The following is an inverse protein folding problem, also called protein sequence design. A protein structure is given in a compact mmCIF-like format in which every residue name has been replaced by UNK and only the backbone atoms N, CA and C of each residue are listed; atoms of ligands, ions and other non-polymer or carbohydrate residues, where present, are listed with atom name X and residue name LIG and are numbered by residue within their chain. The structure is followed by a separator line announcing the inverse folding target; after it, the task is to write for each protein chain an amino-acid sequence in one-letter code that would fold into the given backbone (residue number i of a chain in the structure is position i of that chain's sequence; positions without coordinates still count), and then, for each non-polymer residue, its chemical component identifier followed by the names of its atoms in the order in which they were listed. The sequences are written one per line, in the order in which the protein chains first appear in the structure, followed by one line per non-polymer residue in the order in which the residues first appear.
data_IF_937373193306
#
_entry.id   IF_937373193306
#
_cell.length_a   1.000
_cell.length_b   1.000
_cell.length_c   1.000
_cell.angle_alpha   90.00
_cell.angle_beta   90.00
_cell.angle_gamma   90.00
#
_symmetry.space_group_name_H-M   'P 1'
#
loop_
_entity.id
_entity.type
_entity.pdbx_description
1 polymer ?
#
# COMPACT_ATOMS: atom_id res chain seq x y z
N UNK A 1 -17.83 -3.68 58.47
CA UNK A 1 -19.48 -3.70 57.63
C UNK A 1 -20.50 -3.36 58.85
N UNK A 2 -21.15 -2.24 58.96
CA UNK A 2 -22.31 -2.34 60.23
C UNK A 2 -23.20 -3.63 59.86
N UNK A 3 -23.79 -3.84 61.17
CA UNK A 3 -24.94 -4.70 60.96
C UNK A 3 -25.86 -4.21 60.16
N UNK A 4 -26.91 -5.30 59.45
CA UNK A 4 -27.86 -4.68 58.21
C UNK A 4 -29.20 -4.31 59.34
N UNK A 5 -29.23 -4.56 60.83
CA UNK A 5 -30.21 -3.46 61.24
C UNK A 5 -30.05 -2.22 61.80
N UNK A 6 -29.03 -1.92 60.96
CA UNK A 6 -28.52 -0.11 61.30
C UNK A 6 -28.45 0.58 60.13
N UNK A 7 -29.33 -0.25 59.12
CA UNK A 7 -29.33 0.66 58.05
C UNK A 7 -30.40 0.81 57.55
N UNK A 8 -30.85 1.87 57.30
CA UNK A 8 -32.18 2.53 56.83
C UNK A 8 -32.20 1.78 55.33
N UNK A 9 -33.61 0.79 55.12
CA UNK A 9 -33.73 0.57 53.69
C UNK A 9 -34.45 1.38 52.83
N UNK A 10 -35.12 2.40 53.61
CA UNK A 10 -35.73 3.34 52.94
C UNK A 10 -34.74 4.50 51.88
N UNK A 11 -33.52 4.85 52.95
CA UNK A 11 -32.27 5.86 52.13
C UNK A 11 -31.74 4.50 51.45
N UNK A 12 -31.16 3.47 51.47
CA UNK A 12 -30.62 2.75 50.82
C UNK A 12 -30.99 1.21 50.66
N UNK A 13 -32.08 1.26 49.36
CA UNK A 13 -32.19 0.18 49.33
C UNK A 13 -31.47 -1.09 48.96
N UNK A 14 -31.65 -2.75 49.04
CA UNK A 14 -31.27 -3.71 48.85
C UNK A 14 -30.91 -4.23 47.42
N UNK A 15 -30.28 -4.38 46.50
CA UNK A 15 -29.80 -5.19 45.19
C UNK A 15 -29.33 -6.27 45.42
N UNK A 16 -30.59 -6.95 44.98
CA UNK A 16 -29.68 -8.53 44.73
C UNK A 16 -29.33 -8.77 43.47
N UNK A 17 -28.03 -10.22 43.59
CA UNK A 17 -28.11 -9.83 42.56
C UNK A 17 -28.02 -11.49 41.59
N UNK A 18 -27.82 -11.72 40.27
CA UNK A 18 -28.42 -13.29 40.13
C UNK A 18 -27.54 -14.27 40.64
N UNK A 19 -26.50 -14.19 41.65
CA UNK A 19 -25.96 -15.34 42.13
C UNK A 19 -26.08 -15.74 43.57
N UNK A 20 -27.20 -14.58 43.95
CA UNK A 20 -27.94 -14.84 45.10
C UNK A 20 -27.49 -13.90 46.33
N UNK A 21 -26.10 -13.46 46.07
CA UNK A 21 -25.65 -12.06 47.36
C UNK A 21 -26.77 -11.10 46.95
N UNK A 22 -26.63 -10.11 48.39
CA UNK A 22 -27.11 -8.86 48.34
C UNK A 22 -26.47 -8.15 49.00
N UNK A 23 -26.18 -6.68 48.26
CA UNK A 23 -25.89 -5.41 48.92
C UNK A 23 -26.65 -4.35 48.97
N UNK A 24 -26.10 -3.16 50.31
CA UNK A 24 -27.04 -2.22 50.17
C UNK A 24 -26.28 -1.64 48.22
N UNK A 25 -27.26 -0.81 48.02
CA UNK A 25 -27.37 0.47 46.45
C UNK A 25 -25.84 1.27 47.06
N UNK A 26 -26.05 1.98 48.00
CA UNK A 26 -24.57 2.33 47.80
C UNK A 26 -23.74 1.78 48.20
N UNK A 27 -22.77 0.67 48.98
CA UNK A 27 -22.21 -0.18 48.66
C UNK A 27 -21.38 -0.62 47.05
N UNK A 28 -22.69 -0.97 46.99
CA UNK A 28 -22.35 -2.10 45.06
C UNK A 28 -22.51 -0.92 43.90
N UNK A 29 -22.92 0.28 44.62
CA UNK A 29 -22.92 1.59 43.32
C UNK A 29 -21.33 2.53 43.11
N UNK A 30 -21.17 2.17 44.47
CA UNK A 30 -19.38 2.90 44.95
C UNK A 30 -18.59 1.21 44.52
N UNK A 31 -18.92 0.02 44.42
CA UNK A 31 -17.84 -0.81 44.31
C UNK A 31 -17.68 -1.25 42.41
N UNK A 32 -19.31 -1.07 42.08
CA UNK A 32 -19.34 -0.84 40.63
C UNK A 32 -18.95 0.24 39.91
N UNK A 33 -18.21 1.37 40.64
CA UNK A 33 -17.79 2.64 40.18
C UNK A 33 -19.37 3.18 39.42
N UNK A 34 -20.45 3.19 39.82
CA UNK A 34 -21.38 4.19 38.88
C UNK A 34 -21.29 5.58 38.66
N UNK A 35 -20.28 6.10 39.43
CA UNK A 35 -19.76 7.74 39.73
C UNK A 35 -19.24 7.83 37.94
N UNK A 36 -18.25 6.30 37.49
CA UNK A 36 -18.11 6.90 36.11
C UNK A 36 -18.74 6.87 35.05
N UNK A 37 -20.19 7.06 35.13
CA UNK A 37 -21.08 6.75 33.68
C UNK A 37 -22.03 7.72 33.65
N UNK A 38 -22.61 8.37 35.63
CA UNK A 38 -23.29 9.17 35.88
C UNK A 38 -22.23 10.48 36.53
N UNK A 39 -23.01 11.72 35.94
CA UNK A 39 -22.62 12.95 36.83
C UNK A 39 -23.82 13.36 37.90
N UNK A 40 -23.24 12.96 39.12
CA UNK A 40 -23.85 13.47 40.26
C UNK A 40 -24.24 15.34 40.75
N UNK A 41 -25.34 15.55 40.30
CA UNK A 41 -25.03 16.83 41.51
C UNK A 41 -24.98 16.87 43.11
N UNK A 42 -24.01 17.99 42.84
CA UNK A 42 -23.55 18.01 44.46
C UNK A 42 -24.56 18.46 45.49
N UNK A 43 -25.62 19.16 45.39
CA UNK A 43 -26.54 19.39 46.35
C UNK A 43 -27.72 18.14 46.16
N UNK A 44 -27.76 17.45 45.44
CA UNK A 44 -28.79 17.01 45.54
C UNK A 44 -28.68 15.52 45.63
N UNK A 45 -27.50 14.88 45.01
CA UNK A 45 -26.83 13.21 45.23
C UNK A 45 -27.61 12.48 44.04
N UNK A 46 -28.25 13.47 43.23
CA UNK A 46 -29.08 12.45 42.28
C UNK A 46 -28.14 12.91 40.59
N UNK A 47 -28.56 11.47 40.28
CA UNK A 47 -27.93 11.69 38.99
C UNK A 47 -28.19 12.26 37.70
N UNK A 48 -27.39 13.40 37.36
CA UNK A 48 -28.66 14.40 36.33
C UNK A 48 -27.96 14.19 35.20
N UNK A 49 -26.78 13.89 34.32
CA UNK A 49 -25.92 13.71 33.35
C UNK A 49 -24.97 12.40 32.99
N UNK A 50 -25.17 12.40 31.93
CA UNK A 50 -24.25 11.26 31.47
C UNK A 50 -22.99 11.31 31.28
N UNK A 51 -21.78 10.76 31.46
CA UNK A 51 -20.50 10.49 31.51
C UNK A 51 -19.78 10.03 30.13
N UNK A 52 -19.61 10.91 29.48
CA UNK A 52 -18.82 9.99 28.41
C UNK A 52 -17.30 9.86 28.35
N UNK A 53 -16.95 9.01 28.97
CA UNK A 53 -15.52 8.51 29.32
C UNK A 53 -15.09 8.06 28.08
N UNK A 54 -13.88 8.47 27.22
CA UNK A 54 -13.34 7.44 25.94
C UNK A 54 -12.16 5.94 26.51
N UNK A 55 -12.02 6.30 27.56
CA UNK A 55 -11.14 5.10 28.16
C UNK A 55 -11.46 4.02 28.26
N UNK A 56 -11.00 2.85 27.74
CA UNK A 56 -11.42 1.36 27.67
C UNK A 56 -11.01 0.80 28.64
N UNK A 57 -11.15 0.70 29.70
CA UNK A 57 -11.08 0.09 31.10
C UNK A 57 -12.66 0.04 31.78
N UNK A 58 -13.36 -0.34 31.32
CA UNK A 58 -14.66 -1.02 32.22
C UNK A 58 -14.41 -2.41 32.09
N UNK A 59 -14.46 -3.07 33.53
CA UNK A 59 -14.23 -4.83 33.32
C UNK A 59 -15.57 -4.60 33.20
N UNK A 60 -16.30 -6.16 33.17
CA UNK A 60 -17.61 -6.61 33.69
C UNK A 60 -17.65 -6.28 34.96
N UNK A 61 -18.73 -5.53 35.40
CA UNK A 61 -18.67 -6.00 37.61
C UNK A 61 -18.93 -7.24 37.58
N UNK A 62 -18.17 -7.70 38.54
CA UNK A 62 -18.69 -8.69 39.21
C UNK A 62 -18.75 -8.21 40.32
N UNK A 63 -19.65 -10.01 41.40
CA UNK A 63 -20.00 -9.80 42.48
C UNK A 63 -18.98 -9.54 43.53
N UNK A 64 -18.62 -8.77 44.90
CA UNK A 64 -17.39 -8.62 45.80
C UNK A 64 -17.54 -9.90 46.30
N UNK A 65 -18.38 -10.78 46.28
CA UNK A 65 -18.08 -12.07 46.94
C UNK A 65 -17.73 -13.47 46.27
N UNK A 66 -18.49 -13.81 44.95
CA UNK A 66 -18.47 -14.93 44.25
C UNK A 66 -17.49 -14.55 42.88
N UNK A 67 -17.39 -13.09 42.62
CA UNK A 67 -16.85 -12.85 41.36
C UNK A 67 -17.27 -13.29 40.42
N UNK A 68 -18.41 -13.44 40.48
CA UNK A 68 -19.59 -13.87 39.14
C UNK A 68 -19.93 -12.27 38.87
N UNK A 69 -19.82 -12.17 37.35
CA UNK A 69 -20.45 -11.44 36.41
C UNK A 69 -21.58 -11.03 36.61
N UNK A 70 -22.30 -9.87 37.01
CA UNK A 70 -23.64 -9.02 37.23
C UNK A 70 -24.10 -9.34 35.86
N UNK A 71 -25.28 -9.77 35.98
CA UNK A 71 -25.90 -10.41 34.75
C UNK A 71 -27.04 -9.43 34.66
N UNK A 72 -26.82 -8.80 33.17
CA UNK A 72 -27.98 -7.29 32.90
C UNK A 72 -29.26 -7.78 33.09
N UNK A 73 -30.00 -8.85 32.73
CA UNK A 73 -31.24 -9.38 33.19
C UNK A 73 -31.79 -9.37 34.14
N UNK A 74 -30.56 -9.60 35.24
CA UNK A 74 -31.42 -9.42 36.77
C UNK A 74 -31.23 -8.27 37.26
N UNK A 75 -30.58 -7.22 37.01
CA UNK A 75 -30.05 -5.76 38.03
C UNK A 75 -30.06 -4.93 36.46
N UNK A 76 -31.32 -4.37 36.62
CA UNK A 76 -31.73 -3.19 35.40
C UNK A 76 -30.45 -1.80 35.54
N UNK A 77 -30.36 -1.71 37.04
CA UNK A 77 -29.61 -0.51 37.42
C UNK A 77 -27.96 -0.51 36.72
N UNK A 78 -27.97 -1.52 36.82
CA UNK A 78 -25.65 -1.50 35.82
C UNK A 78 -25.95 -2.07 35.12
N UNK A 79 -27.22 -1.64 33.92
CA UNK A 79 -27.45 -2.50 32.42
C UNK A 79 -26.65 -1.28 31.34
N UNK A 80 -26.56 -0.14 31.77
CA UNK A 80 -25.18 0.82 30.65
C UNK A 80 -23.84 0.56 31.34
N UNK A 81 -23.55 0.24 32.58
CA UNK A 81 -22.02 0.00 32.54
C UNK A 81 -21.83 -1.35 32.44
N UNK A 82 -22.74 -2.25 32.35
CA UNK A 82 -22.34 -3.78 31.42
C UNK A 82 -22.43 -3.83 29.78
N UNK A 83 -22.89 -2.62 29.62
CA UNK A 83 -23.06 -3.04 28.17
C UNK A 83 -21.86 -2.15 27.30
N UNK A 84 -21.52 -0.88 28.61
CA UNK A 84 -20.16 -0.30 28.00
C UNK A 84 -19.15 -0.98 27.85
N UNK A 85 -18.97 -2.20 29.35
CA UNK A 85 -18.06 -3.00 29.39
C UNK A 85 -18.07 -4.35 28.42
N UNK A 86 -19.08 -4.96 27.95
CA UNK A 86 -19.47 -5.98 27.00
C UNK A 86 -18.99 -5.16 25.69
N UNK A 87 -19.09 -4.21 25.61
CA UNK A 87 -18.70 -3.43 24.28
C UNK A 87 -17.05 -3.23 24.48
N UNK A 88 -16.31 -2.96 25.09
CA UNK A 88 -15.02 -2.05 25.13
C UNK A 88 -14.25 -3.58 25.12
N UNK A 89 -14.97 -4.81 25.68
CA UNK A 89 -14.56 -6.27 25.86
C UNK A 89 -14.54 -6.69 24.02
N UNK A 90 -15.11 -6.86 23.70
CA UNK A 90 -15.91 -7.60 22.03
C UNK A 90 -15.29 -6.39 21.21
N UNK A 91 -14.93 -4.96 21.29
CA UNK A 91 -13.70 -4.07 20.53
C UNK A 91 -12.32 -4.41 20.62
N UNK A 92 -12.06 -4.71 22.20
CA UNK A 92 -10.77 -5.23 22.41
C UNK A 92 -10.02 -6.90 21.96
N UNK A 93 -11.13 -7.43 21.87
CA UNK A 93 -10.81 -9.19 21.21
C UNK A 93 -10.82 -8.70 19.66
N UNK A 94 -11.65 -8.14 19.18
CA UNK A 94 -11.69 -7.54 17.45
C UNK A 94 -9.71 -7.18 17.62
N UNK A 95 -9.90 -6.01 18.29
CA UNK A 95 -8.63 -5.37 18.09
C UNK A 95 -7.31 -6.30 18.11
N UNK A 96 -7.76 -7.21 19.15
CA UNK A 96 -6.20 -7.86 19.29
C UNK A 96 -6.65 -9.11 18.05
N UNK A 97 -7.31 -9.90 17.69
CA UNK A 97 -7.39 -11.31 17.16
C UNK A 97 -7.26 -10.19 15.69
N UNK A 98 -7.70 -8.82 15.16
CA UNK A 98 -7.31 -8.27 14.03
C UNK A 98 -6.07 -8.08 14.12
N UNK A 99 -5.27 -7.57 14.99
CA UNK A 99 -3.83 -7.48 14.44
C UNK A 99 -3.09 -8.93 14.76
N UNK A 100 -3.50 -9.58 15.62
CA UNK A 100 -2.73 -11.05 15.32
C UNK A 100 -3.01 -11.37 13.69
N UNK A 101 -4.19 -11.59 13.01
CA UNK A 101 -4.20 -12.17 11.83
C UNK A 101 -3.42 -10.94 11.11
N UNK A 102 -3.45 -9.81 11.03
CA UNK A 102 -2.32 -9.30 10.30
C UNK A 102 -1.61 -9.94 10.44
N UNK A 103 -0.74 -9.69 11.36
CA UNK A 103 0.91 -10.23 11.46
C UNK A 103 1.19 -11.38 10.74
N UNK A 104 0.02 -12.65 10.86
CA UNK A 104 0.57 -13.60 10.36
C UNK A 104 0.28 -13.28 8.47
N UNK A 105 -0.71 -12.50 8.44
CA UNK A 105 -0.66 -12.59 6.91
C UNK A 105 0.86 -11.71 6.20
N UNK A 106 1.05 -10.60 7.07
CA UNK A 106 2.01 -10.03 7.11
C UNK A 106 3.52 -11.23 6.62
N UNK A 107 4.03 -12.08 7.56
CA UNK A 107 4.74 -13.11 7.59
C UNK A 107 4.63 -13.62 6.15
N UNK A 108 3.52 -14.27 6.23
CA UNK A 108 3.02 -15.04 4.76
C UNK A 108 3.44 -14.45 3.42
N UNK A 109 2.82 -12.91 3.35
CA UNK A 109 3.77 -12.36 2.47
C UNK A 109 4.80 -12.17 2.19
N UNK A 110 5.88 -12.00 3.50
CA UNK A 110 7.19 -11.53 3.53
C UNK A 110 8.02 -13.31 3.27
N UNK A 111 7.10 -14.44 3.44
CA UNK A 111 7.49 -15.77 2.63
C UNK A 111 7.22 -16.09 1.14
N UNK A 112 5.99 -15.47 1.11
CA UNK A 112 5.99 -15.20 -0.76
C UNK A 112 7.22 -14.24 -1.31
N UNK A 113 7.19 -13.51 -0.70
CA UNK A 113 8.31 -12.23 -1.48
C UNK A 113 9.51 -13.34 -1.86
N UNK A 114 10.30 -13.77 -0.62
CA UNK A 114 11.66 -14.82 -0.57
C UNK A 114 11.75 -15.78 -1.99
N UNK A 115 10.04 -16.41 -1.52
CA UNK A 115 10.09 -17.55 -2.82
C UNK A 115 10.12 -16.84 -4.13
N UNK A 116 9.28 -15.72 -4.33
CA UNK A 116 9.44 -14.84 -5.76
C UNK A 116 10.82 -14.94 -6.22
N UNK A 117 11.46 -13.97 -5.40
CA UNK A 117 12.59 -13.38 -5.33
C UNK A 117 13.66 -14.94 -5.69
N UNK A 118 13.81 -15.66 -5.14
CA UNK A 118 14.79 -17.39 -4.83
C UNK A 118 14.31 -17.83 -6.57
N UNK A 119 12.93 -17.76 -7.16
CA UNK A 119 12.53 -18.49 -8.13
C UNK A 119 12.61 -17.57 -9.66
N UNK A 120 12.85 -16.36 -9.22
CA UNK A 120 13.02 -15.19 -10.27
C UNK A 120 14.39 -15.78 -11.69
N UNK A 121 15.40 -16.52 -11.29
CA UNK A 121 16.20 -16.98 -12.21
C UNK A 121 15.98 -17.74 -13.49
N UNK A 122 14.96 -18.73 -12.27
CA UNK A 122 14.55 -20.08 -13.14
C UNK A 122 13.61 -19.85 -13.93
N UNK A 123 12.54 -18.62 -14.45
CA UNK A 123 11.71 -18.22 -14.95
C UNK A 123 11.86 -17.93 -16.01
N UNK A 124 12.93 -17.25 -16.56
CA UNK A 124 13.78 -17.18 -17.97
C UNK A 124 14.89 -17.98 -18.03
N UNK A 125 13.89 -18.95 -19.29
CA UNK A 125 15.57 -20.11 -19.65
C UNK A 125 16.72 -19.24 -19.80
N UNK A 126 18.04 -19.81 -19.74
CA UNK A 126 19.45 -19.38 -19.88
C UNK A 126 19.37 -19.05 -21.03
N UNK A 127 19.12 -20.38 -22.13
CA UNK A 127 19.42 -20.63 -23.40
C UNK A 127 17.75 -21.35 -24.13
N UNK A 128 17.82 -20.15 -25.21
CA UNK A 128 16.43 -20.37 -26.10
C UNK A 128 16.57 -21.71 -26.51
N UNK A 129 15.59 -22.17 -26.42
CA UNK A 129 15.23 -23.97 -26.52
C UNK A 129 16.23 -23.93 -28.41
N UNK A 130 17.11 -24.98 -28.23
CA UNK A 130 17.36 -24.86 -30.05
C UNK A 130 16.50 -25.76 -30.94
N UNK A 131 15.15 -25.26 -31.33
CA UNK A 131 14.47 -25.63 -32.32
C UNK A 131 14.70 -24.52 -33.35
N UNK A 132 15.02 -25.19 -34.35
CA UNK A 132 15.05 -23.79 -35.49
C UNK A 132 13.65 -23.18 -35.47
N UNK A 133 13.75 -22.08 -36.20
CA UNK A 133 12.51 -21.39 -36.53
C UNK A 133 11.37 -20.73 -34.88
N UNK A 134 10.40 -20.00 -35.93
CA UNK A 134 9.63 -19.18 -35.23
C UNK A 134 9.01 -20.17 -34.20
N UNK A 135 8.30 -21.10 -34.27
CA UNK A 135 8.30 -21.97 -33.32
C UNK A 135 8.86 -22.33 -32.07
N UNK A 136 10.25 -22.21 -31.79
CA UNK A 136 10.71 -22.31 -30.47
C UNK A 136 11.06 -20.71 -29.78
N UNK A 137 10.54 -19.67 -30.32
CA UNK A 137 10.02 -18.85 -29.93
C UNK A 137 8.77 -18.81 -29.03
N UNK A 138 7.76 -19.48 -29.83
CA UNK A 138 6.57 -19.53 -29.19
C UNK A 138 6.32 -20.42 -27.47
N UNK A 139 6.99 -21.82 -28.11
CA UNK A 139 7.15 -22.89 -27.09
C UNK A 139 8.07 -22.50 -25.96
N UNK A 140 9.14 -21.39 -26.16
CA UNK A 140 9.83 -20.86 -24.86
C UNK A 140 8.58 -20.04 -24.19
N UNK A 141 7.69 -19.11 -24.77
CA UNK A 141 6.88 -18.05 -24.24
C UNK A 141 6.01 -19.12 -23.91
N UNK A 142 5.41 -19.93 -24.35
CA UNK A 142 4.19 -21.32 -23.23
C UNK A 142 5.21 -21.49 -21.86
N UNK A 143 6.65 -21.76 -21.97
CA UNK A 143 7.10 -22.03 -20.88
C UNK A 143 7.32 -21.35 -19.68
N UNK A 144 7.73 -20.08 -20.28
CA UNK A 144 7.73 -18.47 -19.27
C UNK A 144 6.56 -18.45 -19.05
N UNK A 145 4.65 -18.79 -19.82
CA UNK A 145 3.61 -18.70 -18.73
C UNK A 145 3.38 -19.58 -18.02
N UNK A 146 3.72 -20.67 -18.29
CA UNK A 146 3.36 -21.79 -17.00
C UNK A 146 4.16 -21.67 -16.10
N UNK A 147 5.51 -21.56 -16.52
CA UNK A 147 5.82 -20.84 -14.99
C UNK A 147 5.41 -19.82 -14.14
N UNK A 148 5.21 -18.76 -15.01
CA UNK A 148 4.39 -17.45 -14.18
C UNK A 148 3.32 -18.54 -13.66
N UNK A 149 2.34 -19.01 -13.93
CA UNK A 149 1.48 -19.24 -13.92
C UNK A 149 1.51 -20.21 -12.57
N UNK A 150 2.24 -20.92 -12.23
CA UNK A 150 2.55 -22.07 -11.07
C UNK A 150 3.26 -21.09 -10.14
N UNK A 151 4.33 -20.34 -10.35
CA UNK A 151 4.65 -18.62 -9.21
C UNK A 151 3.62 -18.48 -8.58
N UNK A 152 2.92 -18.23 -9.50
CA UNK A 152 1.25 -17.02 -8.94
C UNK A 152 0.32 -17.63 -8.03
N UNK A 153 0.24 -19.56 -8.40
CA UNK A 153 -0.68 -19.52 -6.93
C UNK A 153 -0.31 -19.52 -5.55
N UNK A 154 0.43 -19.33 -4.96
CA UNK A 154 0.40 -18.65 -3.50
C UNK A 154 0.54 -17.69 -3.48
N UNK A 155 1.37 -16.44 -4.02
CA UNK A 155 0.50 -15.06 -4.10
C UNK A 155 -1.53 -15.41 -4.76
N UNK A 156 -1.62 -15.83 -5.20
CA UNK A 156 -3.45 -15.73 -5.18
C UNK A 156 -4.33 -16.41 -4.04
N UNK A 157 -3.43 -17.29 -3.50
CA UNK A 157 -3.67 -17.25 -2.04
C UNK A 157 -3.91 -16.39 -1.26
N UNK A 158 -2.96 -16.23 -1.21
CA UNK A 158 -2.70 -14.71 -0.07
C UNK A 158 -3.38 -13.65 -0.85
N UNK A 159 -3.77 -13.54 -1.99
CA UNK A 159 -4.90 -12.46 -2.12
C UNK A 159 -5.87 -12.93 -1.75
N UNK A 160 -6.29 -14.15 -1.77
CA UNK A 160 -7.76 -14.16 -1.49
C UNK A 160 -7.46 -14.24 -0.21
N UNK A 161 -6.76 -15.17 0.62
CA UNK A 161 -6.99 -15.01 2.59
C UNK A 161 -6.98 -12.98 2.81
N UNK A 162 -6.23 -12.46 2.21
CA UNK A 162 -6.76 -10.83 2.79
C UNK A 162 -7.58 -10.42 2.11
N UNK A 163 -8.36 -11.26 0.76
CA UNK A 163 -9.54 -11.06 0.60
C UNK A 163 -10.67 -11.15 1.50
N UNK A 164 -10.58 -12.23 1.91
CA UNK A 164 -11.20 -12.71 2.91
C UNK A 164 -11.00 -12.12 4.48
N UNK A 165 -9.99 -11.62 4.90
CA UNK A 165 -9.78 -10.87 6.42
C UNK A 165 -10.46 -9.37 6.04
N UNK A 166 -10.04 -8.75 4.66
CA UNK A 166 -10.85 -7.21 4.63
C UNK A 166 -12.22 -7.20 4.61
N UNK A 167 -13.36 -8.38 4.04
CA UNK A 167 -14.19 -8.56 4.49
C UNK A 167 -14.63 -8.89 5.27
N UNK A 168 -14.05 -10.00 6.60
CA UNK A 168 -14.61 -10.07 7.89
C UNK A 168 -14.17 -8.90 8.81
N UNK A 169 -13.58 -7.77 8.36
CA UNK A 169 -13.35 -6.32 9.15
C UNK A 169 -14.19 -5.07 8.60
N UNK A 170 -14.41 -5.49 7.52
CA UNK A 170 -15.75 -4.03 7.23
C UNK A 170 -16.55 -3.50 7.91
N UNK A 171 -16.45 -2.65 7.84
CA UNK A 171 -17.47 -1.97 9.26
C UNK A 171 -18.90 -2.58 9.25
N UNK A 172 -19.48 -3.62 8.35
CA UNK A 172 -20.60 -3.97 8.45
C UNK A 172 -20.74 -5.31 9.54
N UNK A 173 -19.01 -5.64 9.19
CA UNK A 173 -19.02 -6.95 10.04
C UNK A 173 -18.67 -7.01 11.43
N UNK A 174 -18.07 -5.14 12.13
CA UNK A 174 -17.96 -5.00 13.52
C UNK A 174 -19.17 -5.17 14.17
N UNK A 175 -18.71 -6.10 15.57
CA UNK A 175 -19.50 -6.42 16.83
C UNK A 175 -20.41 -5.21 17.13
N UNK A 176 -19.62 -3.97 17.05
CA UNK A 176 -20.87 -2.60 17.60
C UNK A 176 -21.63 -1.91 16.48
N UNK A 177 -21.31 -2.03 14.73
CA UNK A 177 -22.10 -1.78 14.19
C UNK A 177 -23.24 -2.56 14.18
N UNK A 178 -23.22 -4.05 14.17
CA UNK A 178 -24.21 -5.23 14.49
C UNK A 178 -25.03 -4.59 15.68
N UNK A 179 -24.92 -4.42 17.03
CA UNK A 179 -25.06 -4.17 18.29
C UNK A 179 -26.16 -2.65 17.57
N UNK A 180 -25.54 -1.56 17.31
CA UNK A 180 -26.16 -0.14 16.82
C UNK A 180 -27.00 -0.62 15.99
N UNK A 181 -26.98 -1.29 15.10
CA UNK A 181 -28.25 -1.91 13.87
C UNK A 181 -28.90 -2.68 14.76
N UNK A 182 -29.17 -3.28 15.78
CA UNK A 182 -29.91 -3.92 16.31
C UNK A 182 -30.73 -2.84 17.20
N UNK A 183 -29.76 -2.25 17.55
CA UNK A 183 -30.44 -1.08 18.98
C UNK A 183 -31.25 -0.17 17.86
N UNK A 184 -30.80 0.37 16.75
CA UNK A 184 -31.70 0.88 16.04
C UNK A 184 -32.80 0.83 15.69
N UNK A 185 -33.46 -0.74 15.12
CA UNK A 185 -34.16 -1.88 14.20
C UNK A 185 -34.95 -1.91 15.58
N UNK A 186 -34.35 -1.78 16.70
CA UNK A 186 -35.72 -2.17 18.13
C UNK A 186 -36.04 -0.75 18.40
N UNK A 187 -35.52 0.13 18.32
CA UNK A 187 -36.16 1.15 18.60
C UNK A 187 -36.96 1.93 17.38
N UNK A 188 -36.58 1.52 15.92
CA UNK A 188 -37.70 1.85 15.07
C UNK A 188 -39.42 1.01 15.06
N UNK A 189 -39.23 0.28 16.31
CA UNK A 189 -40.28 -0.72 16.08
C UNK A 189 -41.40 -0.65 17.06
N UNK A 190 -41.01 0.51 18.38
CA UNK A 190 -41.55 1.21 19.48
C UNK A 190 -41.78 2.40 19.26
N UNK A 191 -41.35 3.44 18.47
CA UNK A 191 -42.14 4.79 18.40
C UNK A 191 -42.72 5.05 17.32
N UNK A 192 -43.47 6.19 17.47
CA UNK A 192 -44.08 7.58 16.17
C UNK A 192 -43.57 8.48 15.88
N UNK A 193 -43.22 8.44 14.43
CA UNK A 193 -42.85 9.22 13.34
C UNK A 193 -42.41 11.09 14.41
N UNK A 194 -43.14 11.43 15.22
CA UNK A 194 -43.10 12.70 15.99
C UNK A 194 -42.16 12.41 17.11
N UNK A 195 -41.52 11.55 17.78
CA UNK A 195 -40.71 11.14 18.55
C UNK A 195 -39.59 10.82 17.81
N UNK A 196 -39.29 10.57 16.42
CA UNK A 196 -37.91 10.07 15.54
C UNK A 196 -37.74 11.80 15.32
N UNK A 197 -38.62 12.96 14.87
CA UNK A 197 -37.85 14.06 15.00
C UNK A 197 -37.18 14.88 15.99
N UNK A 198 -37.83 14.63 17.21
CA UNK A 198 -36.69 15.13 18.49
C UNK A 198 -36.01 14.86 18.38
N UNK A 199 -35.06 13.53 18.10
CA UNK A 199 -34.01 12.61 18.32
C UNK A 199 -33.35 13.31 17.49
N UNK A 200 -33.46 13.70 16.22
CA UNK A 200 -32.99 14.16 14.73
C UNK A 200 -31.50 15.61 15.79
N UNK A 201 -32.33 15.84 16.21
CA UNK A 201 -31.21 17.18 17.50
C UNK A 201 -29.59 16.49 17.72
N UNK A 202 -29.02 15.87 15.95
CA UNK A 202 -27.05 15.76 16.21
C UNK A 202 -26.66 16.87 16.69
N UNK A 203 -26.79 17.11 17.76
CA UNK A 203 -25.56 18.44 18.16
C UNK A 203 -24.19 18.08 17.40
N UNK A 204 -24.17 18.73 16.83
CA UNK A 204 -22.48 18.63 15.42
C UNK A 204 -21.22 18.53 16.39
N UNK A 205 -21.08 18.58 17.49
CA UNK A 205 -19.87 17.94 18.08
C UNK A 205 -19.51 16.66 18.01
N UNK A 206 -20.10 16.13 17.84
CA UNK A 206 -19.45 14.27 17.41
C UNK A 206 -18.61 13.64 16.95
N UNK A 207 -18.22 15.01 15.51
CA UNK A 207 -16.81 14.83 15.03
C UNK A 207 -15.43 14.12 15.29
N UNK A 208 -15.11 14.55 16.78
CA UNK A 208 -14.05 14.69 17.51
C UNK A 208 -14.00 12.91 17.81
N UNK A 209 -15.34 12.98 18.90
CA UNK A 209 -14.63 11.27 19.75
C UNK A 209 -15.12 10.14 19.24
N UNK A 210 -15.56 9.82 17.68
CA UNK A 210 -15.50 8.76 16.83
C UNK A 210 -14.09 8.54 16.19
N UNK A 211 -13.22 8.83 16.92
CA UNK A 211 -11.90 7.92 16.18
C UNK A 211 -11.88 6.77 16.53
N UNK A 212 -12.74 6.09 16.09
CA UNK A 212 -13.31 4.33 15.66
C UNK A 212 -11.43 3.58 15.50
N UNK A 213 -11.40 3.25 16.74
CA UNK A 213 -9.88 2.74 17.31
C UNK A 213 -9.73 1.88 15.94
N UNK A 214 -10.70 1.06 15.23
CA UNK A 214 -11.12 -0.36 14.51
C UNK A 214 -10.72 0.15 13.07
N UNK A 215 -10.16 1.73 13.18
CA UNK A 215 -10.03 1.74 11.40
C UNK A 215 -8.52 1.68 10.94
N UNK A 216 -8.07 1.35 12.25
CA UNK A 216 -6.29 1.28 11.90
C UNK A 216 -6.53 -0.24 11.27
N UNK A 217 -7.13 -1.35 11.83
CA UNK A 217 -7.19 -2.45 10.69
C UNK A 217 -7.94 -2.85 10.15
N UNK A 218 -8.96 -2.00 9.61
CA UNK A 218 -9.98 -1.52 8.69
C UNK A 218 -8.94 -1.22 7.51
N UNK A 219 -8.24 -0.18 7.79
CA UNK A 219 -7.22 0.76 6.55
C UNK A 219 -6.14 0.09 6.62
N UNK A 220 -5.31 -0.71 8.10
CA UNK A 220 -4.19 -1.61 7.53
C UNK A 220 -4.67 -2.83 6.97
N UNK A 221 -5.57 -3.68 6.94
CA UNK A 221 -6.03 -4.63 6.05
C UNK A 221 -6.14 -4.40 4.10
N UNK A 222 -6.44 -3.01 4.17
CA UNK A 222 -6.76 -2.58 3.04
C UNK A 222 -5.23 -2.04 2.59
N UNK A 223 -4.39 -1.39 3.72
CA UNK A 223 -2.69 -1.44 2.94
C UNK A 223 -1.99 -2.71 2.94
N UNK A 224 -2.39 -3.83 3.38
CA UNK A 224 -1.63 -5.36 3.14
C UNK A 224 -1.83 -5.94 1.80
N UNK A 225 -3.09 -5.69 1.48
CA UNK A 225 -4.03 -5.80 0.10
C UNK A 225 -3.23 -5.25 -1.39
N UNK A 226 -2.95 -3.62 -0.45
CA UNK A 226 -2.03 -2.83 -1.71
C UNK A 226 -0.72 -3.39 -1.70
N UNK A 227 0.12 -3.84 -0.61
CA UNK A 227 1.34 -4.00 -0.59
C UNK A 227 1.49 -5.80 -0.99
N UNK A 228 0.49 -6.62 -1.18
CA UNK A 228 0.22 -8.11 -2.40
C UNK A 228 0.19 -7.56 -3.35
N UNK A 229 -0.44 -6.82 -3.64
CA UNK A 229 -0.37 -6.36 -4.89
C UNK A 229 0.56 -5.50 -5.79
N UNK A 230 1.19 -4.64 -5.05
CA UNK A 230 2.16 -4.12 -5.01
C UNK A 230 3.77 -5.13 -5.58
N UNK A 231 3.59 -5.96 -4.67
CA UNK A 231 4.52 -7.30 -5.01
C UNK A 231 4.31 -8.27 -6.10
N UNK A 232 3.33 -8.70 -6.50
CA UNK A 232 2.69 -8.76 -7.63
C UNK A 232 2.97 -8.39 -8.84
N UNK A 233 2.91 -6.72 -9.28
CA UNK A 233 2.85 -6.06 -9.70
C UNK A 233 4.49 -5.78 -10.26
N UNK A 234 5.26 -5.31 -9.23
CA UNK A 234 6.64 -5.61 -9.38
C UNK A 234 7.27 -6.19 -10.06
N UNK A 235 6.97 -7.73 -9.45
CA UNK A 235 7.44 -9.29 -10.13
C UNK A 235 7.00 -9.21 -11.36
N UNK A 236 5.51 -8.82 -12.02
CA UNK A 236 5.24 -8.98 -13.09
C UNK A 236 6.38 -7.94 -14.00
N UNK A 237 6.77 -6.69 -13.82
CA UNK A 237 7.29 -5.54 -14.79
C UNK A 237 8.41 -6.33 -14.53
N UNK A 238 9.24 -6.95 -14.02
CA UNK A 238 10.93 -7.08 -13.73
C UNK A 238 10.80 -8.49 -15.04
N UNK A 239 9.80 -9.13 -14.69
CA UNK A 239 9.72 -10.20 -15.82
C UNK A 239 9.25 -10.32 -17.28
N UNK A 240 8.49 -8.86 -17.00
CA UNK A 240 8.26 -8.30 -18.39
C UNK A 240 9.67 -7.66 -19.45
N UNK A 241 10.36 -6.75 -18.34
CA UNK A 241 11.95 -6.32 -18.45
C UNK A 241 12.31 -7.86 -18.87
N UNK A 242 12.63 -8.31 -17.65
CA UNK A 242 13.15 -9.69 -18.35
C UNK A 242 13.35 -10.18 -20.33
N UNK A 243 12.09 -10.15 -20.28
CA UNK A 243 11.35 -10.99 -21.68
C UNK A 243 11.75 -10.05 -22.37
N UNK A 244 11.56 -8.91 -22.19
CA UNK A 244 11.45 -7.84 -23.54
C UNK A 244 13.22 -7.44 -23.61
N UNK A 245 13.68 -7.90 -23.30
CA UNK A 245 15.78 -8.05 -23.07
C UNK A 245 15.89 -8.77 -24.10
N UNK A 246 15.19 -10.05 -24.12
CA UNK A 246 15.72 -11.11 -24.89
C UNK A 246 14.99 -10.88 -25.88
N UNK A 247 14.36 -9.78 -26.64
CA UNK A 247 13.90 -9.66 -28.13
C UNK A 247 13.56 -11.00 -28.63
N UNK A 248 12.43 -11.12 -27.64
CA UNK A 248 11.54 -12.96 -28.53
C UNK A 248 10.85 -12.41 -29.33
N UNK A 249 10.68 -12.61 -30.97
CA UNK A 249 10.18 -12.47 -31.87
C UNK A 249 8.44 -13.83 -31.96
N UNK A 250 7.85 -13.67 -30.95
CA UNK A 250 6.78 -14.50 -30.48
C UNK A 250 5.12 -13.47 -30.72
N UNK A 251 4.38 -14.30 -31.52
CA UNK A 251 2.93 -13.43 -31.26
C UNK A 251 2.20 -13.86 -30.31
N UNK A 252 2.55 -14.80 -29.44
CA UNK A 252 2.40 -14.87 -28.01
C UNK A 252 2.53 -14.06 -27.41
N UNK A 253 1.47 -13.28 -26.26
CA UNK A 253 1.70 -12.41 -25.67
C UNK A 253 2.02 -13.07 -24.00
N UNK A 254 2.49 -11.67 -23.32
CA UNK A 254 2.86 -12.31 -21.71
C UNK A 254 1.62 -12.49 -21.24
N UNK A 255 0.96 -13.77 -20.59
CA UNK A 255 -0.02 -13.40 -20.06
C UNK A 255 0.27 -13.48 -18.47
N UNK A 256 0.35 -12.51 -17.97
CA UNK A 256 -0.13 -12.18 -16.26
C UNK A 256 -1.17 -12.72 -15.74
N UNK A 257 -1.83 -13.48 -14.89
CA UNK A 257 -2.87 -14.12 -14.05
C UNK A 257 -3.57 -13.14 -13.76
N UNK A 258 -5.16 -13.07 -14.44
CA UNK A 258 -6.15 -12.23 -13.48
C UNK A 258 -6.99 -11.41 -14.47
N UNK A 259 -6.85 -11.76 -15.61
CA UNK A 259 -7.53 -11.01 -16.72
C UNK A 259 -7.08 -9.43 -17.20
N UNK A 260 -7.22 -8.89 -17.88
CA UNK A 260 -6.69 -7.33 -18.49
C UNK A 260 -5.17 -7.41 -18.43
N UNK A 261 -5.00 -6.36 -19.18
CA UNK A 261 -3.66 -5.74 -19.37
C UNK A 261 -2.59 -5.24 -18.02
N UNK A 262 -1.43 -5.69 -18.17
CA UNK A 262 -0.36 -4.92 -17.21
C UNK A 262 -0.66 -3.58 -16.98
N UNK A 263 -1.13 -2.74 -17.71
CA UNK A 263 -1.91 -1.31 -17.30
C UNK A 263 -2.86 -1.17 -16.53
N UNK A 264 -3.82 -2.05 -17.64
CA UNK A 264 -5.04 -2.01 -16.69
C UNK A 264 -5.05 -2.23 -14.91
N UNK A 265 -4.39 -3.30 -14.92
CA UNK A 265 -4.16 -3.82 -13.48
C UNK A 265 -3.03 -2.53 -12.77
N UNK A 266 -2.46 -1.86 -13.50
CA UNK A 266 -1.88 -0.61 -12.60
C UNK A 266 -2.81 0.31 -12.17
N UNK A 267 -3.63 0.78 -13.11
CA UNK A 267 -4.66 1.65 -13.34
C UNK A 267 -5.57 1.13 -11.88
N UNK A 268 -6.17 0.37 -12.27
CA UNK A 268 -6.51 0.14 -10.53
C UNK A 268 -6.08 0.48 -9.23
N UNK A 269 -5.03 -0.46 -9.41
CA UNK A 269 -3.92 -0.09 -8.32
C UNK A 269 -4.29 1.10 -7.53
N UNK A 270 -3.75 2.17 -8.85
CA UNK A 270 -3.42 3.53 -8.21
C UNK A 270 -4.90 3.96 -8.17
N UNK A 271 -6.32 3.73 -8.53
CA UNK A 271 -7.19 4.16 -7.50
C UNK A 271 -7.38 3.86 -6.71
N UNK A 272 -7.68 2.68 -6.31
CA UNK A 272 -7.32 2.32 -5.07
C UNK A 272 -6.60 2.52 -3.87
N UNK A 273 -4.97 2.95 -4.12
CA UNK A 273 -3.95 3.49 -3.14
C UNK A 273 -4.10 4.69 -2.68
N UNK A 274 -4.91 6.06 -4.22
CA UNK A 274 -5.46 7.24 -3.54
C UNK A 274 -6.68 7.52 -3.18
N UNK A 275 -7.49 5.96 -2.77
CA UNK A 275 -8.16 6.37 -2.21
C UNK A 275 -8.01 5.82 -0.43
N UNK A 276 -7.70 5.01 -0.63
CA UNK A 276 -6.48 4.53 0.72
C UNK A 276 -6.09 5.40 1.48
N UNK A 277 -5.26 6.44 0.35
CA UNK A 277 -4.08 7.96 0.97
C UNK A 277 -5.37 8.68 2.01
N UNK A 278 -6.55 9.36 0.93
CA UNK A 278 -7.09 9.99 0.70
C UNK A 278 -7.97 9.49 2.46
N UNK A 279 -8.51 7.99 2.38
CA UNK A 279 -8.97 7.91 3.67
C UNK A 279 -8.01 7.31 5.01
N UNK A 280 -6.86 7.31 5.06
CA UNK A 280 -5.97 7.29 6.03
C UNK A 280 -5.22 9.11 6.47
N UNK A 281 -5.44 9.87 5.79
CA UNK A 281 -5.52 11.27 6.04
C UNK A 281 -6.59 11.49 6.92
N UNK A 282 -7.82 11.06 6.58
CA UNK A 282 -9.50 11.83 7.16
C UNK A 282 -9.16 10.84 8.32
N UNK A 283 -8.91 9.93 8.56
CA UNK A 283 -8.84 9.10 9.55
C UNK A 283 -7.66 9.55 10.94
N UNK A 284 -6.83 10.32 10.55
CA UNK A 284 -5.37 10.74 10.63
C UNK A 284 -3.92 9.63 11.18
N UNK A 285 -4.65 9.02 10.31
CA UNK A 285 -3.60 7.60 10.45
C UNK A 285 -2.31 8.22 9.07
N UNK A 286 -0.93 8.79 9.84
CA UNK A 286 -0.07 9.33 8.75
C UNK A 286 1.10 8.15 8.71
N UNK A 287 1.16 7.22 9.36
CA UNK A 287 2.03 5.69 8.95
C UNK A 287 1.51 5.71 7.92
N UNK A 288 -0.07 4.94 8.00
CA UNK A 288 -0.50 4.21 6.49
C UNK A 288 -0.65 4.61 5.75
N UNK A 289 -0.60 6.30 5.76
CA UNK A 289 -0.73 6.85 4.52
C UNK A 289 0.54 6.66 3.52
N UNK A 290 1.88 7.33 4.58
CA UNK A 290 3.02 6.91 3.97
C UNK A 290 3.36 6.18 3.35
N UNK A 291 3.29 4.89 4.04
CA UNK A 291 3.48 3.47 3.53
C UNK A 291 2.65 3.52 2.04
N UNK A 292 1.40 3.83 2.03
CA UNK A 292 0.61 3.40 0.73
C UNK A 292 1.20 4.68 -0.28
N UNK A 293 1.24 5.71 0.25
CA UNK A 293 2.38 6.54 -1.19
C UNK A 293 3.76 6.03 -1.48
N UNK A 294 4.42 4.95 -0.45
CA UNK A 294 5.83 4.53 -0.90
C UNK A 294 5.54 3.44 -1.79
N UNK A 295 4.84 2.52 -1.68
CA UNK A 295 4.09 1.62 -2.72
C UNK A 295 3.73 2.03 -3.92
N UNK A 296 2.72 3.14 -3.53
CA UNK A 296 2.80 4.10 -5.14
C UNK A 296 3.78 4.38 -6.06
N UNK A 297 4.77 4.94 -5.45
CA UNK A 297 6.07 5.13 -5.82
C UNK A 297 6.98 4.72 -6.51
N UNK A 298 6.82 3.32 -6.06
CA UNK A 298 7.92 2.40 -6.53
C UNK A 298 7.09 1.61 -7.24
N UNK A 299 5.96 1.46 -7.90
CA UNK A 299 4.80 1.09 -9.07
C UNK A 299 4.59 1.84 -10.15
N UNK A 300 5.14 3.32 -9.83
CA UNK A 300 5.10 4.36 -11.05
C UNK A 300 6.60 4.73 -11.36
N UNK A 301 7.39 4.16 -10.28
CA UNK A 301 8.80 3.70 -11.28
C UNK A 301 9.05 2.73 -11.99
N UNK A 302 8.00 1.35 -11.27
CA UNK A 302 8.59 0.47 -12.34
C UNK A 302 7.71 0.16 -13.47
N UNK A 303 6.43 0.90 -13.68
CA UNK A 303 5.79 0.95 -14.87
C UNK A 303 6.56 1.71 -15.78
N UNK A 304 7.39 3.01 -15.40
CA UNK A 304 7.74 3.27 -16.22
C UNK A 304 9.41 2.75 -16.55
N UNK A 305 9.85 2.04 -16.03
CA UNK A 305 10.80 1.07 -16.62
C UNK A 305 10.84 0.32 -17.67
N UNK A 306 9.64 -0.32 -17.86
CA UNK A 306 9.09 -1.25 -18.04
C UNK A 306 8.62 -0.79 -19.65
N UNK A 307 8.06 0.36 -20.01
CA UNK A 307 7.57 0.65 -21.52
C UNK A 307 8.75 1.73 -21.77
N UNK A 308 9.32 1.05 -23.13
CA UNK A 308 9.66 1.40 -24.15
C UNK A 308 9.07 0.75 -25.17
N UNK A 309 8.64 1.88 -25.98
CA UNK A 309 7.85 1.54 -27.63
C UNK A 309 6.47 2.51 -27.46
N UNK A 310 5.74 2.87 -26.73
CA UNK A 310 4.52 3.29 -26.99
C UNK A 310 4.11 4.55 -26.85
N UNK A 311 3.89 5.38 -27.54
CA UNK A 311 3.33 6.61 -26.97
C UNK A 311 2.19 7.02 -26.13
N UNK A 312 1.22 6.86 -26.20
CA UNK A 312 0.27 6.73 -25.20
C UNK A 312 0.38 6.15 -23.69
N UNK A 313 1.49 5.00 -23.99
CA UNK A 313 1.52 5.10 -22.33
C UNK A 313 2.87 5.41 -21.81
N UNK A 314 3.97 6.04 -22.61
CA UNK A 314 4.97 6.78 -22.45
C UNK A 314 4.12 8.41 -21.60
N UNK A 315 2.94 8.42 -22.03
CA UNK A 315 2.38 9.87 -21.18
C UNK A 315 1.59 9.46 -20.05
N UNK A 316 1.19 8.01 -19.86
CA UNK A 316 0.57 7.76 -18.58
C UNK A 316 1.89 7.73 -17.86
N UNK A 317 3.05 7.40 -17.85
CA UNK A 317 4.10 7.06 -17.26
C UNK A 317 4.99 8.56 -16.63
N UNK A 318 4.27 9.52 -17.65
CA UNK A 318 4.70 10.61 -16.90
C UNK A 318 3.84 11.26 -15.88
N UNK A 319 2.01 10.75 -16.40
CA UNK A 319 1.46 11.04 -15.13
C UNK A 319 1.77 10.98 -13.91
N UNK A 320 1.92 9.42 -13.49
CA UNK A 320 1.76 8.34 -12.87
C UNK A 320 3.63 9.20 -11.95
N UNK A 321 4.28 9.36 -12.27
CA UNK A 321 5.73 9.98 -11.86
C UNK A 321 5.09 11.56 -11.06
N UNK A 322 4.39 12.45 -11.72
CA UNK A 322 3.83 13.48 -11.33
C UNK A 322 3.32 13.12 -10.01
N UNK A 323 2.34 12.24 -10.65
CA UNK A 323 1.04 12.13 -9.03
C UNK A 323 2.09 11.68 -7.85
N UNK A 324 3.23 10.88 -8.03
CA UNK A 324 3.50 10.45 -7.14
C UNK A 324 4.82 11.45 -6.50
N UNK A 325 5.22 12.24 -6.99
CA UNK A 325 5.77 13.55 -6.66
C UNK A 325 5.05 14.30 -5.70
N UNK A 326 4.20 14.26 -6.35
CA UNK A 326 3.06 15.54 -5.24
C UNK A 326 2.85 14.60 -4.22
N UNK A 327 2.30 13.42 -4.19
CA UNK A 327 2.12 12.27 -2.99
C UNK A 327 3.25 12.07 -2.34
N UNK A 328 4.81 11.96 -2.26
CA UNK A 328 5.78 12.20 -1.85
C UNK A 328 6.18 13.84 -0.64
N UNK A 329 5.61 14.45 -1.75
CA UNK A 329 6.09 15.91 -1.07
C UNK A 329 4.73 15.51 0.46
N UNK A 330 3.57 15.22 0.02
CA UNK A 330 2.62 15.17 1.05
C UNK A 330 3.22 14.18 2.09
N UNK A 331 3.44 13.24 1.78
CA UNK A 331 4.41 12.34 2.31
C UNK A 331 5.09 12.89 3.75
N UNK A 332 6.76 14.03 3.47
CA UNK A 332 7.14 13.67 3.84
C UNK A 332 6.44 15.36 5.07
N UNK A 333 5.14 16.17 4.57
CA UNK A 333 4.59 16.97 5.53
C UNK A 333 4.01 15.91 6.47
N UNK A 334 3.82 14.99 6.21
CA UNK A 334 3.07 14.03 6.92
C UNK A 334 4.05 13.29 8.16
N UNK A 335 4.98 12.99 8.25
CA UNK A 335 6.47 12.80 8.65
C UNK A 335 6.72 14.11 9.91
N UNK A 336 6.00 15.12 9.73
CA UNK A 336 6.61 16.40 10.77
C UNK A 336 5.84 16.05 11.78
N UNK A 337 5.07 14.91 12.01
CA UNK A 337 4.20 14.42 13.16
C UNK A 337 5.15 13.63 13.62
N UNK A 338 5.42 12.85 15.24
CA UNK A 338 5.74 12.05 15.51
C UNK A 338 4.72 10.47 15.49
N UNK A 339 4.98 10.26 14.87
CA UNK A 339 5.00 8.07 14.78
C UNK A 339 6.12 7.04 14.48
N UNK A 340 5.85 5.68 14.92
CA UNK A 340 6.68 5.24 15.41
C UNK A 340 7.39 4.34 13.91
N UNK A 341 8.34 4.31 13.90
CA UNK A 341 9.39 4.50 12.20
C UNK A 341 9.51 5.53 11.14
N UNK A 342 9.25 6.65 11.78
CA UNK A 342 8.89 7.78 11.28
C UNK A 342 10.62 8.22 10.24
N UNK A 343 11.75 7.84 10.90
CA UNK A 343 12.89 8.13 10.34
C UNK A 343 13.57 6.81 9.18
N UNK A 344 12.98 5.37 9.29
CA UNK A 344 13.34 4.83 8.48
C UNK A 344 12.54 5.31 7.12
N UNK A 345 11.10 5.85 7.58
CA UNK A 345 10.07 6.12 6.43
C UNK A 345 10.61 6.96 5.88
N UNK A 346 11.25 8.36 6.69
CA UNK A 346 11.43 9.23 5.72
C UNK A 346 13.02 9.34 4.46
N UNK A 347 13.46 8.35 5.22
CA UNK A 347 14.89 7.87 4.33
C UNK A 347 14.53 7.05 2.99
N UNK A 348 13.41 6.22 3.52
CA UNK A 348 12.65 5.58 2.15
C UNK A 348 11.64 6.65 1.06
N UNK A 349 11.23 7.76 2.06
CA UNK A 349 10.98 9.33 0.77
C UNK A 349 11.70 9.71 0.56
N UNK A 350 12.99 10.25 0.76
CA UNK A 350 14.42 10.80 0.23
C UNK A 350 14.89 9.88 -1.01
N UNK A 351 14.95 8.29 -0.97
CA UNK A 351 15.51 7.62 -1.47
C UNK A 351 14.62 7.48 -2.63
N UNK A 352 13.35 7.56 -2.58
CA UNK A 352 12.28 7.17 -3.77
C UNK A 352 12.15 8.60 -4.55
N UNK A 353 12.08 9.93 -4.12
CA UNK A 353 11.85 11.10 -4.36
C UNK A 353 13.28 11.31 -5.29
N UNK A 354 14.55 10.57 -4.88
CA UNK A 354 15.83 10.71 -5.59
C UNK A 354 15.91 9.76 -6.80
N UNK A 355 15.04 8.63 -6.81
CA UNK A 355 15.32 7.80 -7.87
C UNK A 355 14.05 7.84 -8.64
N UNK A 356 12.60 9.10 -8.33
CA UNK A 356 12.00 9.81 -9.54
C UNK A 356 12.70 11.15 -9.98
N UNK A 357 13.48 11.45 -9.46
CA UNK A 357 14.14 13.07 -10.53
C UNK A 357 15.29 12.23 -10.86
N UNK A 358 15.67 10.89 -10.95
CA UNK A 358 16.79 10.88 -12.00
C UNK A 358 15.86 10.44 -13.02
N UNK A 359 15.89 11.66 -14.51
CA UNK A 359 15.68 11.81 -15.61
C UNK A 359 16.07 10.74 -16.21
N UNK A 360 15.10 9.92 -17.30
CA UNK A 360 15.80 8.43 -17.65
C UNK A 360 16.83 9.35 -18.85
N UNK A 361 17.99 8.33 -19.19
CA UNK A 361 18.65 8.32 -20.42
C UNK A 361 17.51 8.04 -21.36
N UNK A 362 17.09 9.12 -22.28
CA UNK A 362 16.46 8.73 -23.27
C UNK A 362 16.76 7.94 -24.33
N UNK A 363 16.08 7.35 -24.53
CA UNK A 363 16.74 6.53 -25.60
C UNK A 363 16.47 7.59 -26.85
N UNK A 364 17.25 8.51 -27.71
CA UNK A 364 17.22 9.42 -28.26
C UNK A 364 15.76 9.36 -29.61
N UNK A 365 14.82 9.48 -29.30
CA UNK A 365 13.94 9.26 -30.22
C UNK A 365 14.92 9.46 -31.94
N UNK A 366 14.69 8.65 -32.95
CA UNK A 366 15.14 8.34 -35.10
C UNK A 366 14.74 10.02 -35.05
N UNK A 367 13.76 11.12 -34.66
CA UNK A 367 13.76 12.31 -35.39
C UNK A 367 14.90 13.33 -34.34
N UNK A 368 15.01 12.90 -32.89
CA UNK A 368 16.41 13.59 -32.39
C UNK A 368 17.87 12.66 -32.74
N UNK A 369 17.95 11.68 -33.44
CA UNK A 369 18.96 11.27 -33.57
C UNK A 369 19.36 11.99 -34.78
N UNK A 370 18.40 12.31 -35.68
CA UNK A 370 17.97 12.68 -36.86
C UNK A 370 18.69 13.75 -37.05
N UNK A 371 18.34 14.86 -36.21
CA UNK A 371 18.20 16.07 -35.68
C UNK A 371 19.75 16.30 -35.30
N UNK A 372 20.02 15.73 -34.35
CA UNK A 372 21.52 15.33 -34.15
C UNK A 372 22.62 15.49 -35.01
N UNK A 373 22.21 14.51 -35.98
CA UNK A 373 23.12 14.08 -37.05
C UNK A 373 23.10 15.19 -38.20
N UNK A 374 21.96 16.15 -38.15
CA UNK A 374 21.86 17.33 -39.04
C UNK A 374 22.64 18.46 -38.82
N UNK A 375 22.73 18.15 -37.23
CA UNK A 375 23.16 19.46 -36.23
C UNK A 375 24.95 19.49 -36.70
N UNK A 376 25.37 17.92 -36.30
CA UNK A 376 26.18 17.33 -36.04
C UNK A 376 27.17 17.56 -37.83
N UNK A 377 26.59 17.61 -39.07
CA UNK A 377 26.96 17.46 -40.13
C UNK A 377 26.64 18.90 -40.63
N UNK A 378 25.57 19.68 -40.48
CA UNK A 378 25.61 21.63 -40.90
C UNK A 378 26.11 22.41 -40.12
N UNK A 379 26.30 22.46 -39.06
CA UNK A 379 26.59 23.21 -38.14
C UNK A 379 27.90 24.14 -38.37
N UNK A 380 28.13 25.67 -38.00
CA UNK A 380 29.46 26.22 -38.42
C UNK A 380 30.58 25.36 -38.21
N UNK A 381 30.45 24.64 -37.31
CA UNK A 381 32.06 23.62 -37.31
C UNK A 381 31.63 22.08 -37.53
N UNK A 382 30.73 21.61 -38.22
CA UNK A 382 30.18 19.97 -38.74
C UNK A 382 31.22 19.38 -39.64
N UNK A 383 30.44 18.09 -39.41
CA UNK A 383 31.52 16.99 -40.43
C UNK A 383 31.43 17.55 -41.93
N UNK A 384 30.56 18.27 -42.67
CA UNK A 384 30.29 18.73 -43.68
C UNK A 384 30.83 20.15 -44.35
N UNK A 385 31.90 20.44 -43.22
CA UNK A 385 32.41 21.73 -43.44
C UNK A 385 34.07 21.83 -43.79
N UNK A 386 34.31 20.36 -42.72
CA UNK A 386 35.77 19.68 -43.22
C UNK A 386 35.83 18.50 -43.61
N UNK A 387 36.31 17.97 -44.67
CA UNK A 387 36.34 16.80 -44.90
C UNK A 387 36.09 15.47 -44.10
N UNK A 388 35.42 15.31 -43.09
CA UNK A 388 35.26 14.25 -41.89
C UNK A 388 34.58 12.85 -42.26
N UNK A 389 35.40 11.72 -41.91
CA UNK A 389 34.37 10.57 -42.01
C UNK A 389 34.03 10.42 -40.74
N UNK A 390 32.94 9.00 -40.61
CA UNK A 390 32.99 7.99 -39.43
C UNK A 390 33.10 7.20 -39.63
N UNK A 391 33.83 6.58 -37.82
CA UNK A 391 34.33 5.14 -38.04
C UNK A 391 33.72 4.33 -36.99
N UNK A 392 33.70 3.30 -36.75
CA UNK A 392 33.61 1.94 -35.80
C UNK A 392 35.00 1.75 -35.47
N UNK A 393 34.81 1.68 -34.18
CA UNK A 393 35.56 0.81 -33.47
C UNK A 393 35.80 -0.96 -34.13
N UNK A 394 36.34 -1.46 -33.21
CA UNK A 394 36.58 -3.13 -33.52
C UNK A 394 35.07 -3.69 -32.72
N UNK A 395 35.09 -3.25 -31.71
CA UNK A 395 33.48 -3.19 -30.91
C UNK A 395 32.25 -2.33 -31.58
N UNK A 396 32.04 -2.14 -32.63
CA UNK A 396 31.52 -1.53 -32.86
C UNK A 396 30.85 0.31 -32.93
N UNK A 397 31.61 0.44 -31.71
CA UNK A 397 31.49 2.33 -31.46
C UNK A 397 32.04 3.58 -32.03
N UNK A 398 30.91 4.04 -32.77
CA UNK A 398 30.95 5.14 -33.62
C UNK A 398 31.90 6.26 -33.08
N UNK A 399 32.78 6.79 -34.06
CA UNK A 399 33.42 7.61 -33.68
C UNK A 399 33.92 8.80 -35.23
N UNK A 400 34.13 9.94 -34.86
CA UNK A 400 34.37 10.66 -35.98
C UNK A 400 35.53 11.28 -35.90
N UNK A 401 36.59 11.25 -37.47
CA UNK A 401 37.56 11.96 -37.67
C UNK A 401 37.67 12.84 -38.83
N UNK A 402 38.17 14.36 -38.38
CA UNK A 402 37.19 15.82 -38.78
C UNK A 402 38.36 16.17 -39.87
N UNK A 403 39.59 16.62 -39.66
CA UNK A 403 40.60 17.26 -40.21
C UNK A 403 40.73 17.19 -41.72
N UNK A 404 40.83 15.62 -42.43
CA UNK A 404 40.96 15.13 -43.82
C UNK A 404 40.32 13.86 -43.88
N UNK A 405 39.47 13.79 -43.03
CA UNK A 405 38.32 12.28 -42.52
C UNK A 405 38.87 11.29 -42.86
N UNK A 406 40.17 11.37 -42.62
CA UNK A 406 41.23 9.45 -43.22
C UNK A 406 42.27 9.53 -41.83
N UNK A 407 42.36 8.44 -41.17
CA UNK A 407 43.34 7.80 -39.99
C UNK A 407 44.63 8.41 -39.90
N UNK A 408 44.91 9.53 -39.60
CA UNK A 408 46.72 9.85 -39.24
C UNK A 408 47.06 9.90 -38.10
N UNK A 409 46.05 9.89 -36.78
CA UNK A 409 46.55 10.06 -35.26
C UNK A 409 45.98 8.36 -34.96
N UNK A 410 46.86 7.34 -33.86
CA UNK A 410 46.42 6.18 -33.59
C UNK A 410 45.82 7.07 -31.69
N UNK A 411 44.36 6.85 -31.64
CA UNK A 411 43.96 6.98 -30.36
C UNK A 411 43.55 6.13 -29.68
N UNK A 412 42.83 5.96 -28.57
CA UNK A 412 41.67 4.86 -27.86
C UNK A 412 40.23 5.40 -27.69
N UNK A 413 39.70 3.98 -28.06
CA UNK A 413 37.91 4.05 -27.97
C UNK A 413 37.18 4.92 -26.55
N UNK A 414 36.81 5.95 -26.56
CA UNK A 414 36.36 6.11 -24.89
C UNK A 414 35.43 5.29 -24.06
N UNK A 415 34.76 4.26 -24.65
CA UNK A 415 33.84 3.31 -24.87
C UNK A 415 34.52 2.20 -24.29
N UNK A 416 35.40 1.42 -24.97
CA UNK A 416 35.99 0.29 -24.46
C UNK A 416 37.49 -0.10 -24.51
N UNK A 417 38.20 1.26 -24.87
CA UNK A 417 39.72 1.32 -24.37
C UNK A 417 40.38 1.11 -26.06
N UNK A 418 39.68 0.18 -26.51
CA UNK A 418 40.65 -0.58 -28.16
C UNK A 418 41.22 0.35 -28.44
N UNK A 419 42.12 0.39 -29.37
CA UNK A 419 43.02 1.07 -30.44
C UNK A 419 41.86 1.86 -31.76
N UNK A 420 41.79 2.82 -31.55
CA UNK A 420 41.18 3.47 -32.92
C UNK A 420 41.84 4.44 -33.55
N UNK A 421 41.73 5.30 -35.00
CA UNK A 421 42.29 6.03 -35.90
C UNK A 421 42.80 4.86 -36.47
N UNK A 422 44.52 5.23 -36.75
CA UNK A 422 45.06 4.71 -38.32
C UNK A 422 46.48 5.69 -37.88
N UNK A 423 47.40 5.18 -38.83
CA UNK A 423 48.33 6.52 -39.60
C UNK A 423 48.69 6.11 -40.94
N UNK A 424 49.17 7.23 -41.35
CA UNK A 424 49.46 7.43 -43.37
C UNK A 424 47.89 7.13 -43.89
N UNK A 425 46.97 7.51 -43.32
CA UNK A 425 45.62 7.12 -43.71
C UNK A 425 45.15 5.52 -43.81
N UNK A 426 46.01 4.91 -43.33
CA UNK A 426 45.45 3.49 -42.84
C UNK A 426 45.11 2.79 -41.44
N UNK A 427 43.66 3.08 -41.40
CA UNK A 427 43.09 2.31 -40.51
C UNK A 427 44.00 0.97 -39.32
N UNK A 428 43.69 1.42 -38.01
CA UNK A 428 44.25 0.04 -37.03
C UNK A 428 43.38 -1.29 -37.57
N UNK A 429 43.55 -2.36 -37.78
CA UNK A 429 42.74 -3.36 -37.53
C UNK A 429 41.88 -3.65 -37.06
N UNK A 430 40.69 -3.72 -37.76
CA UNK A 430 39.23 -4.01 -36.98
C UNK A 430 38.49 -2.53 -36.94
N UNK A 431 39.43 -1.56 -37.11
CA UNK A 431 38.62 0.02 -37.65
C UNK A 431 37.93 -0.29 -38.96
N UNK A 432 36.48 -0.02 -38.58
CA UNK A 432 35.74 0.05 -40.40
C UNK A 432 35.02 1.51 -40.27
N UNK A 433 34.96 1.95 -41.56
CA UNK A 433 34.83 3.39 -41.98
C UNK A 433 33.20 2.79 -42.06
N UNK A 434 32.21 4.04 -40.89
CA UNK A 434 30.78 3.72 -40.82
C UNK A 434 30.04 4.35 -42.10
N UNK A 435 30.03 3.69 -42.92
CA UNK A 435 29.02 4.46 -44.10
C UNK A 435 27.77 4.66 -43.62
N UNK A 436 26.83 3.75 -43.19
CA UNK A 436 25.19 3.81 -42.82
C UNK A 436 25.10 5.07 -42.02
N UNK A 437 26.60 5.87 -41.31
CA UNK A 437 26.62 7.29 -40.62
C UNK A 437 26.80 8.50 -41.37
N UNK A 438 27.06 7.83 -43.07
CA UNK A 438 27.37 9.05 -43.41
C UNK A 438 26.22 9.69 -44.39
N UNK A 439 25.45 10.63 -44.63
CA UNK A 439 24.64 10.98 -45.22
C UNK A 439 24.49 10.74 -46.83
#
# INVERSE_FOLDING_TARGET
MSPYADVDLDESPIVVLGCGHFFTAETLDGLVGLKDVYSLDATTGLFTRLIENAELSASVPQCPNCREPIKQYVTQRYNRLINRAVIDEMSKRFIVNGQQELQQLESELDDVRKELEESRNGVIPAEIIVLRGEAAHEFTMQSINDKIRDRSRDTIKLLNAVKAFRRRIDTQHQPIYKLHQAILDSVSRDDSLDAELAKLTIDSSEKSAKRDRDQRITLGGSLLDIRVRCLVLEDNFEIMRAVNRKHLQSALPLSFGGGGSLVTKTDQFRKDTEKLIGDCIRESLPKLAVEAILHYARIAQSFGGAQSGQDNDRAKAIDYRNSARILLTAADKLCRHPFGGRDNLRRAITTASKMLSKEFYEAVSKEELESIKKAMVSGRGGIATHSGHWYKCVNGHPFAIGECGMPMEVARCPECGERVGGQSHTAVAGVSRATEMEV
#
